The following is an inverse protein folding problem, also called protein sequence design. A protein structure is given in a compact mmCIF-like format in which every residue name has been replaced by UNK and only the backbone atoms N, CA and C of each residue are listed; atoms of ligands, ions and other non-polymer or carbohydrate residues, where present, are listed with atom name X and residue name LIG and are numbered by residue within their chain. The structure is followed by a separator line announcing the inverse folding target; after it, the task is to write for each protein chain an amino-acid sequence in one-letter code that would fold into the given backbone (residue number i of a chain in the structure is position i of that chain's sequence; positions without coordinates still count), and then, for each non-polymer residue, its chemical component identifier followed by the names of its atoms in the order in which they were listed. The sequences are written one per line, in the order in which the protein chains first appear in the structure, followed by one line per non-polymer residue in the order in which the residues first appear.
data_IF_178778084502
#
_entry.id   IF_178778084502
#
_cell.length_a   1.000
_cell.length_b   1.000
_cell.length_c   1.000
_cell.angle_alpha   90.00
_cell.angle_beta   90.00
_cell.angle_gamma   90.00
#
_symmetry.space_group_name_H-M   'P 1'
#
loop_
_entity.id
_entity.type
_entity.pdbx_description
1 polymer ?
#
# COMPACT_ATOMS: atom_id res chain seq x y z
N UNK A 1 -0.05 -3.98 23.33
CA UNK A 1 2.13 -4.15 23.20
C UNK A 1 2.38 -4.28 21.44
N UNK A 2 3.21 -3.26 20.99
CA UNK A 2 3.29 -3.68 19.49
C UNK A 2 4.63 -4.11 19.51
N UNK A 3 4.81 -5.48 18.87
CA UNK A 3 6.14 -6.23 18.67
C UNK A 3 6.27 -6.21 17.36
N UNK A 4 7.91 -5.68 17.12
CA UNK A 4 8.32 -5.38 15.98
C UNK A 4 8.40 -6.66 15.13
N UNK A 5 7.91 -7.16 13.95
CA UNK A 5 7.92 -7.96 13.51
C UNK A 5 8.36 -7.77 11.86
N UNK A 6 8.80 -8.86 11.52
CA UNK A 6 9.39 -8.67 10.37
C UNK A 6 7.90 -8.12 9.12
N UNK A 7 6.98 -8.76 9.69
CA UNK A 7 5.25 -8.67 8.71
C UNK A 7 4.79 -7.54 8.80
N UNK A 8 5.24 -6.75 10.37
CA UNK A 8 4.67 -5.14 10.60
C UNK A 8 6.07 -4.25 9.61
N UNK A 9 6.92 -4.50 9.41
CA UNK A 9 8.09 -3.66 8.49
C UNK A 9 7.45 -3.79 7.20
N UNK A 10 7.15 -4.98 6.51
CA UNK A 10 6.94 -4.95 5.46
C UNK A 10 5.41 -4.28 5.46
N UNK A 11 4.35 -4.15 5.90
CA UNK A 11 3.30 -3.57 6.35
C UNK A 11 3.31 -1.96 6.08
N UNK A 12 4.38 -1.39 6.82
CA UNK A 12 4.62 0.04 6.95
C UNK A 12 5.44 0.58 5.70
N UNK A 13 6.57 -0.73 5.31
CA UNK A 13 7.45 0.05 3.92
C UNK A 13 5.70 0.05 2.44
N UNK A 14 4.84 -0.95 2.26
CA UNK A 14 4.27 -0.79 1.44
C UNK A 14 3.10 0.13 1.22
N UNK A 15 2.64 0.06 2.82
CA UNK A 15 1.80 1.53 3.27
C UNK A 15 2.59 2.94 2.82
N UNK A 16 3.27 3.10 3.56
CA UNK A 16 4.21 3.97 3.25
C UNK A 16 4.93 5.09 2.11
N UNK A 17 5.28 3.65 1.07
CA UNK A 17 5.30 3.93 -0.14
C UNK A 17 3.75 4.59 -1.05
N UNK A 18 3.21 3.47 -0.75
CA UNK A 18 2.16 4.21 -1.34
C UNK A 18 1.21 5.62 -0.93
N UNK A 19 1.57 5.99 0.13
CA UNK A 19 1.09 7.42 0.47
C UNK A 19 2.00 8.66 -0.13
N UNK A 20 3.37 7.86 -0.08
CA UNK A 20 4.30 9.20 -0.29
C UNK A 20 3.85 9.17 -2.00
N UNK A 21 3.54 8.21 -3.12
CA UNK A 21 3.25 8.20 -4.20
C UNK A 21 2.31 8.61 -4.56
N UNK A 22 0.99 8.59 -3.70
CA UNK A 22 -0.14 9.11 -3.28
C UNK A 22 0.14 10.85 -3.71
N UNK A 23 0.17 11.37 -2.58
CA UNK A 23 1.26 12.63 -2.36
C UNK A 23 1.65 13.19 -3.34
N UNK A 24 2.57 12.69 -4.30
CA UNK A 24 3.19 13.00 -5.09
C UNK A 24 2.50 13.23 -6.03
N UNK A 25 1.61 11.99 -6.65
CA UNK A 25 0.59 12.37 -7.53
C UNK A 25 -0.50 13.01 -7.62
N UNK A 26 -0.72 13.40 -6.58
CA UNK A 26 -2.03 15.04 -5.85
C UNK A 26 -1.06 16.11 -6.70
N UNK A 27 -0.21 16.32 -6.10
CA UNK A 27 0.63 17.51 -6.37
C UNK A 27 1.35 17.75 -8.12
N UNK A 28 0.53 16.59 -8.91
CA UNK A 28 1.24 16.43 -10.15
C UNK A 28 -0.24 16.63 -10.91
N UNK A 29 -0.01 17.34 -11.87
CA UNK A 29 -1.25 17.62 -12.74
C UNK A 29 -1.45 16.00 -13.99
N UNK A 30 -2.55 15.81 -13.29
CA UNK A 30 -2.91 14.27 -14.17
C UNK A 30 -3.55 13.36 -12.61
N UNK A 31 -4.63 12.66 -12.60
CA UNK A 31 -5.48 11.59 -12.29
C UNK A 31 -6.02 12.19 -10.32
N UNK A 32 -6.08 13.32 -10.33
CA UNK A 32 -6.20 13.54 -8.42
C UNK A 32 -7.36 12.95 -7.58
N UNK A 33 -8.61 12.50 -8.20
CA UNK A 33 -9.22 12.01 -7.67
C UNK A 33 -8.88 10.15 -7.11
N UNK A 34 -8.34 9.68 -7.88
CA UNK A 34 -7.60 8.56 -7.74
C UNK A 34 -6.24 8.43 -6.86
N UNK A 35 -5.73 9.49 -7.01
CA UNK A 35 -4.18 9.86 -5.56
C UNK A 35 -4.76 10.31 -4.53
N UNK A 36 -5.97 10.88 -4.23
CA UNK A 36 -6.88 10.90 -3.47
C UNK A 36 -7.33 9.76 -2.62
N UNK A 37 -7.66 8.75 -3.10
CA UNK A 37 -8.62 7.63 -2.88
C UNK A 37 -6.90 6.43 -2.37
N UNK A 38 -6.05 6.74 -3.34
CA UNK A 38 -4.98 6.17 -2.59
C UNK A 38 -4.38 6.96 -1.34
N UNK A 39 -4.58 7.92 -1.12
CA UNK A 39 -3.46 8.35 0.31
C UNK A 39 -4.71 8.44 1.18
N UNK A 40 -6.09 8.37 0.92
CA UNK A 40 -7.25 7.78 2.21
C UNK A 40 -6.78 6.62 2.34
N UNK A 41 -6.62 5.38 1.64
CA UNK A 41 -6.64 4.19 1.84
C UNK A 41 -5.05 3.33 2.40
N UNK A 42 -4.09 4.24 1.82
CA UNK A 42 -2.49 3.92 2.28
C UNK A 42 -2.98 4.71 3.99
N UNK A 43 -3.42 6.24 4.18
CA UNK A 43 -3.81 5.91 5.38
C UNK A 43 -4.42 6.02 6.84
N UNK A 44 -5.15 5.38 6.02
CA UNK A 44 -6.27 4.04 6.73
C UNK A 44 -5.60 2.70 6.56
N UNK A 45 -5.13 2.12 5.94
CA UNK A 45 -4.08 0.79 6.24
C UNK A 45 -3.01 1.14 7.08
N UNK A 46 -2.36 2.06 7.29
CA UNK A 46 -1.48 2.17 8.62
C UNK A 46 -2.06 2.48 9.71
N UNK A 47 -3.10 3.15 9.69
CA UNK A 47 -3.91 3.34 10.93
C UNK A 47 -4.12 2.12 11.26
N UNK A 48 -5.00 0.96 11.14
CA UNK A 48 -5.57 -0.22 10.54
C UNK A 48 -4.59 -1.51 11.55
N UNK A 49 -3.03 -0.67 11.12
CA UNK A 49 -1.65 -1.71 12.17
C UNK A 49 -1.78 -1.33 13.49
N UNK A 50 -2.18 0.07 13.92
CA UNK A 50 -1.63 0.03 15.38
C UNK A 50 -2.84 0.47 15.93
N UNK A 51 -4.16 1.44 15.49
CA UNK A 51 -5.44 1.24 16.15
C UNK A 51 -6.44 0.32 15.89
N UNK A 52 -7.55 -0.55 17.01
CA UNK A 52 -8.21 -1.22 16.82
C UNK A 52 -9.26 -0.73 16.93
N UNK A 53 -10.61 -1.42 15.67
CA UNK A 53 -11.92 -0.19 15.24
C UNK A 53 -11.57 0.42 14.37
N UNK A 54 -10.45 0.58 13.26
CA UNK A 54 -10.60 0.54 12.07
C UNK A 54 -11.48 0.05 11.28
N UNK A 55 -12.52 0.45 10.52
CA UNK A 55 -13.34 -0.79 9.93
C UNK A 55 -12.57 -1.07 8.62
N UNK A 56 -13.15 -2.57 8.33
CA UNK A 56 -12.81 -3.12 7.50
C UNK A 56 -11.62 -4.02 7.54
N UNK A 57 -10.74 -3.02 8.42
CA UNK A 57 -9.56 -4.07 9.10
C UNK A 57 -8.10 -4.38 8.15
N UNK A 58 -7.11 -4.52 8.51
CA UNK A 58 -5.81 -4.24 7.93
C UNK A 58 -5.56 -4.81 6.27
N UNK A 59 -6.42 -6.34 6.41
CA UNK A 59 -6.48 -7.01 5.31
C UNK A 59 -6.73 -6.56 3.73
N UNK A 60 -8.43 -6.12 4.02
CA UNK A 60 -8.81 -5.31 3.48
C UNK A 60 -8.83 -4.01 2.78
N UNK A 61 -7.83 -3.01 3.85
CA UNK A 61 -7.30 -1.92 3.38
C UNK A 61 -6.11 -2.27 2.37
N UNK A 62 -5.23 -3.22 2.55
CA UNK A 62 -4.40 -3.47 1.93
C UNK A 62 -4.61 -4.24 0.68
N UNK A 63 -5.97 -4.91 0.39
CA UNK A 63 -6.40 -5.37 -1.24
C UNK A 63 -7.00 -4.10 -1.55
N UNK A 64 -7.51 -3.08 -1.20
CA UNK A 64 -7.89 -2.17 -1.51
C UNK A 64 -7.20 -1.11 -1.90
N UNK A 65 -5.91 -1.30 -1.15
CA UNK A 65 -4.56 -0.38 -1.63
C UNK A 65 -4.04 -0.70 -2.75
N UNK A 66 -3.99 -2.06 -3.21
CA UNK A 66 -3.42 -2.68 -3.83
C UNK A 66 -4.35 -2.88 -5.45
N UNK A 67 -5.44 -2.55 -5.25
CA UNK A 67 -6.37 -2.75 -6.19
C UNK A 67 -6.25 -1.04 -7.05
N UNK A 68 -6.11 -0.12 -5.69
CA UNK A 68 -6.02 1.29 -6.39
C UNK A 68 -4.43 1.28 -7.11
N UNK A 69 -3.57 0.82 -6.36
CA UNK A 69 -2.31 1.05 -7.16
C UNK A 69 -2.18 0.18 -8.45
N UNK A 70 -2.83 -0.68 -8.66
CA UNK A 70 -2.71 -1.22 -9.63
C UNK A 70 -3.42 -0.34 -10.64
N UNK A 71 -4.64 0.43 -10.70
CA UNK A 71 -5.45 0.65 -11.53
C UNK A 71 -4.51 1.74 -11.94
N UNK A 72 -3.55 2.92 -11.08
CA UNK A 72 -2.66 3.90 -11.33
C UNK A 72 -1.82 3.31 -11.96
N UNK A 73 -1.56 2.28 -11.55
CA UNK A 73 -0.43 1.55 -12.78
C UNK A 73 -0.58 1.17 -14.19
N UNK A 74 -2.07 1.17 -14.85
CA UNK A 74 -2.97 0.41 -16.05
C UNK A 74 -3.16 2.02 -16.66
N UNK A 75 -4.10 2.92 -15.80
CA UNK A 75 -3.85 3.97 -16.20
C UNK A 75 -3.56 4.99 -16.45
N UNK A 76 -2.51 4.78 -16.14
CA UNK A 76 -0.79 5.73 -16.10
C UNK A 76 -0.60 5.90 -17.92
N UNK A 77 -1.24 6.77 -18.24
CA UNK A 77 -1.14 7.62 -19.77
C UNK A 77 1.05 7.69 -20.12
N UNK A 78 1.06 6.96 -21.03
CA UNK A 78 2.47 6.77 -21.36
C UNK A 78 3.86 7.56 -21.10
N UNK A 79 3.06 8.91 -21.13
CA UNK A 79 4.74 10.03 -21.28
C UNK A 79 5.33 10.31 -20.13
N UNK A 80 4.67 10.00 -18.06
CA UNK A 80 5.45 10.30 -16.90
C UNK A 80 6.16 9.61 -16.39
N UNK A 81 7.95 9.08 -17.22
CA UNK A 81 8.27 7.85 -16.32
C UNK A 81 8.89 7.71 -15.06
N UNK A 82 8.89 9.69 -14.67
CA UNK A 82 9.11 9.44 -12.56
C UNK A 82 8.19 9.60 -11.77
N UNK A 83 7.68 7.85 -11.79
CA UNK A 83 6.93 7.76 -10.58
C UNK A 83 6.37 6.18 -11.07
N UNK A 84 6.73 5.33 -11.61
CA UNK A 84 6.49 4.19 -12.46
C UNK A 84 7.32 3.58 -10.58
N UNK A 85 8.48 3.08 -10.56
CA UNK A 85 9.27 2.88 -9.74
C UNK A 85 8.66 2.84 -8.15
N UNK A 86 8.01 3.57 -7.67
CA UNK A 86 7.47 4.02 -6.37
C UNK A 86 6.51 2.71 -5.80
N UNK A 87 5.66 3.23 -7.00
CA UNK A 87 4.22 2.43 -7.04
C UNK A 87 4.62 0.66 -7.37
N UNK A 88 5.83 -0.08 -8.12
CA UNK A 88 6.17 -1.01 -8.42
C UNK A 88 6.60 -1.54 -7.30
N UNK A 89 7.45 -1.21 -6.65
CA UNK A 89 7.94 -1.19 -5.20
C UNK A 89 6.76 -1.27 -4.30
N UNK A 90 5.93 -0.32 -4.09
CA UNK A 90 4.93 -0.86 -3.37
C UNK A 90 3.84 -1.77 -3.48
N UNK A 91 3.40 -1.98 -5.26
CA UNK A 91 2.54 -3.00 -4.97
C UNK A 91 3.50 -4.78 -4.76
N UNK A 92 4.55 -4.69 -4.91
CA UNK A 92 5.34 -5.83 -4.30
C UNK A 92 5.38 -6.24 -3.03
N UNK A 93 5.86 -5.19 -2.77
CA UNK A 93 6.12 -5.26 -0.57
C UNK A 93 4.58 -5.55 -0.15
N UNK A 94 3.39 -4.84 -0.26
CA UNK A 94 2.00 -4.88 -0.12
C UNK A 94 1.24 -6.25 -0.37
N UNK A 95 1.62 -6.51 -1.81
CA UNK A 95 1.32 -8.32 -1.96
C UNK A 95 2.28 -9.04 -1.74
N UNK A 96 3.50 -8.72 -1.09
CA UNK A 96 4.34 -9.96 -0.08
C UNK A 96 3.81 -10.07 0.64
N UNK A 97 3.03 -8.64 1.44
CA UNK A 97 2.97 -8.75 2.85
C UNK A 97 1.38 -9.48 3.01
N UNK A 98 0.84 -9.11 2.11
CA UNK A 98 -0.78 -10.16 1.87
C UNK A 98 -0.70 -11.66 1.64
N UNK A 99 0.66 -11.78 1.07
CA UNK A 99 0.58 -13.48 0.96
C UNK A 99 1.32 -13.87 2.20
N UNK A 100 1.78 -13.17 3.32
CA UNK A 100 2.58 -14.01 3.93
C UNK A 100 1.40 -13.60 4.90
N UNK A 101 0.67 -12.53 5.36
CA UNK A 101 -0.71 -12.54 6.52
C UNK A 101 -1.64 -13.90 6.01
N UNK A 102 -1.99 -14.13 4.91
CA UNK A 102 -2.71 -14.69 4.56
C UNK A 102 -2.75 -16.19 4.75
N UNK A 103 -1.18 -16.34 5.48
CA UNK A 103 0.25 -17.43 5.32
C UNK A 103 -0.31 -18.63 3.81
N UNK A 104 -0.28 -18.16 2.73
CA UNK A 104 0.17 -18.76 1.65
C UNK A 104 1.22 -19.21 1.29
N UNK A 105 2.25 -18.66 1.78
CA UNK A 105 3.71 -18.86 2.06
C UNK A 105 4.55 -18.96 3.31
N UNK A 106 4.95 -19.85 3.66
CA UNK A 106 5.09 -19.76 5.65
C UNK A 106 6.75 -19.62 5.61
N UNK A 107 7.24 -18.38 6.37
CA UNK A 107 8.75 -18.37 6.27
C UNK A 107 8.94 -18.69 7.59
N UNK A 108 9.61 -19.24 8.31
CA UNK A 108 10.24 -19.17 9.55
C UNK A 108 11.17 -18.10 10.21
N UNK A 109 10.64 -17.60 11.28
CA UNK A 109 11.14 -16.08 12.23
C UNK A 109 9.71 -15.03 11.10
N UNK A 110 9.19 -14.59 9.64
CA UNK A 110 8.58 -13.96 9.58
C UNK A 110 7.07 -13.45 9.90
N UNK A 111 6.47 -14.86 9.42
CA UNK A 111 4.99 -15.19 9.43
C UNK A 111 4.78 -16.54 9.87
#
# INVERSE_FOLDING_TARGET
MITLTWLLVLALIGGALALIDGIIRVRGRGTAILAVIEIIVAALFLLSLFVPGIPFGSVVLAIALLIVLVIQLVLRGSTRRSGVTITVVSIIVTAIWLILTLGWVHIPGVN
#
